data_IF_749352576776
#
_entry.id   IF_749352576776
#
_cell.length_a   1.000
_cell.length_b   1.000
_cell.length_c   1.000
_cell.angle_alpha   90.00
_cell.angle_beta   90.00
_cell.angle_gamma   90.00
#
_symmetry.space_group_name_H-M   'P 1'
#
loop_
_entity.id
_entity.type
_entity.pdbx_description
1 polymer ?
#
# COMPACT_ATOMS: atom_id res chain seq x y z
N UNK A 1 27.99 -15.33 -0.36
CA UNK A 1 26.70 -15.10 -1.20
C UNK A 1 25.15 -14.98 -0.93
N UNK A 2 24.89 -13.53 -0.20
CA UNK A 2 24.12 -13.11 0.48
C UNK A 2 22.63 -13.63 0.09
N UNK A 3 21.23 -14.16 0.11
CA UNK A 3 20.52 -14.68 -0.82
C UNK A 3 19.74 -13.56 -0.41
N UNK A 4 19.58 -13.27 -1.85
CA UNK A 4 18.23 -11.86 -2.02
C UNK A 4 17.32 -11.90 -1.17
N UNK A 5 16.36 -13.06 -0.85
CA UNK A 5 15.26 -13.70 0.02
C UNK A 5 15.85 -13.39 1.73
N UNK A 6 17.09 -13.87 1.79
CA UNK A 6 17.26 -13.25 3.50
C UNK A 6 18.01 -11.91 3.59
N UNK A 7 18.38 -10.93 2.42
CA UNK A 7 18.27 -9.68 2.77
C UNK A 7 17.28 -9.12 3.10
N UNK A 8 16.27 -9.37 2.18
CA UNK A 8 14.65 -8.87 2.28
C UNK A 8 14.08 -8.98 3.92
N UNK A 9 14.37 -10.60 4.01
CA UNK A 9 14.27 -10.78 6.01
C UNK A 9 14.91 -9.87 6.60
N UNK A 10 16.28 -9.88 6.24
CA UNK A 10 16.98 -8.94 7.59
C UNK A 10 16.54 -7.21 7.61
N UNK A 11 16.01 -6.97 6.12
CA UNK A 11 15.68 -5.66 6.44
C UNK A 11 14.28 -4.97 6.90
N UNK A 12 13.46 -6.42 6.76
CA UNK A 12 11.98 -6.53 7.66
C UNK A 12 12.15 -6.36 9.16
N UNK A 13 13.14 -7.42 9.49
CA UNK A 13 13.58 -7.77 10.76
C UNK A 13 14.15 -6.24 11.79
N UNK A 14 15.14 -5.72 11.05
CA UNK A 14 15.53 -4.23 11.49
C UNK A 14 14.73 -3.27 11.34
N UNK A 15 13.78 -3.06 10.45
CA UNK A 15 12.57 -2.13 10.62
C UNK A 15 11.83 -2.31 11.75
N UNK A 16 11.53 -3.65 11.68
CA UNK A 16 10.56 -4.07 12.92
C UNK A 16 11.22 -3.56 14.55
N UNK A 17 12.16 -4.00 14.57
CA UNK A 17 13.03 -3.48 15.62
C UNK A 17 13.18 -2.08 15.70
N UNK A 18 13.35 -1.22 14.68
CA UNK A 18 13.70 0.23 14.82
C UNK A 18 12.08 0.46 15.19
N UNK A 19 11.21 0.39 14.76
CA UNK A 19 9.61 0.63 15.02
C UNK A 19 9.61 0.33 16.74
N UNK A 20 9.99 -0.49 17.37
CA UNK A 20 9.84 -1.27 18.74
C UNK A 20 10.75 -0.46 19.60
N UNK A 21 12.14 0.41 19.09
CA UNK A 21 12.72 1.16 19.79
C UNK A 21 12.34 2.23 19.83
N UNK A 22 11.86 2.70 19.11
CA UNK A 22 11.14 3.86 18.79
C UNK A 22 9.57 4.21 19.35
N UNK A 23 9.14 3.27 19.39
CA UNK A 23 7.60 2.95 20.27
C UNK A 23 7.96 3.21 21.92
N UNK A 24 8.83 2.04 21.89
CA UNK A 24 9.21 1.74 23.72
C UNK A 24 9.83 3.47 24.12
N UNK A 25 10.68 4.03 23.23
CA UNK A 25 11.14 5.74 23.71
C UNK A 25 9.82 6.77 23.69
N UNK A 26 9.35 6.63 22.84
CA UNK A 26 7.83 7.52 22.45
C UNK A 26 7.10 7.14 23.66
N UNK A 27 7.20 6.34 24.71
CA UNK A 27 5.92 6.05 25.47
C UNK A 27 5.45 6.98 26.50
N UNK A 28 6.04 8.15 26.47
CA UNK A 28 6.06 9.32 27.02
C UNK A 28 5.47 11.08 26.29
N UNK A 29 4.74 10.93 26.27
CA UNK A 29 4.08 12.41 25.78
C UNK A 29 4.45 12.66 24.18
N UNK A 30 3.92 11.74 23.40
CA UNK A 30 2.71 12.79 21.96
C UNK A 30 2.02 11.82 21.12
N UNK A 31 1.13 12.76 21.19
CA UNK A 31 -0.39 12.30 20.01
C UNK A 31 -0.15 12.63 18.34
N UNK A 32 1.21 11.86 18.17
CA UNK A 32 1.41 11.40 16.41
C UNK A 32 1.84 10.19 16.38
N UNK A 33 1.13 9.69 15.66
CA UNK A 33 -0.10 10.08 14.74
C UNK A 33 -0.94 9.45 14.14
N UNK A 34 -2.13 9.36 15.14
CA UNK A 34 -3.36 9.31 14.74
C UNK A 34 -3.79 9.95 13.32
N UNK A 35 -3.38 10.82 13.27
CA UNK A 35 -3.91 12.37 12.42
C UNK A 35 -2.92 11.97 11.14
N UNK A 36 -1.93 11.32 11.44
CA UNK A 36 -1.22 10.65 10.04
C UNK A 36 -1.49 9.65 9.60
N UNK A 37 -2.02 8.45 10.18
CA UNK A 37 -2.29 7.04 9.91
C UNK A 37 -4.05 7.44 9.41
N UNK A 38 -4.80 8.93 10.01
CA UNK A 38 -5.67 8.80 9.85
C UNK A 38 -5.77 9.72 7.84
N UNK A 39 -4.48 10.30 7.70
CA UNK A 39 -4.76 10.94 6.44
C UNK A 39 -4.41 9.14 5.46
N UNK A 40 -3.55 8.90 5.93
CA UNK A 40 -3.50 7.17 4.93
C UNK A 40 -4.98 6.62 4.45
N UNK A 41 -5.54 6.64 5.66
CA UNK A 41 -6.60 5.62 5.78
C UNK A 41 -7.56 5.94 5.41
N UNK A 42 -8.14 7.95 5.40
CA UNK A 42 -8.94 8.54 5.01
C UNK A 42 -9.13 8.73 3.11
N UNK A 43 -7.57 8.89 3.17
CA UNK A 43 -7.31 8.53 1.54
C UNK A 43 -7.98 7.17 1.24
N UNK A 44 -7.39 5.82 2.08
CA UNK A 44 -8.16 4.67 1.47
C UNK A 44 -9.43 4.73 1.62
N UNK A 45 -10.29 5.30 2.85
CA UNK A 45 -11.68 5.36 2.87
C UNK A 45 -11.95 6.05 1.94
N UNK A 46 -11.68 7.52 1.04
CA UNK A 46 -12.25 7.99 -0.01
C UNK A 46 -12.00 7.12 -1.43
N UNK A 47 -10.72 6.04 -1.28
CA UNK A 47 -11.30 4.69 -2.72
C UNK A 47 -12.21 4.13 -2.41
N UNK A 48 -12.93 3.91 -0.96
CA UNK A 48 -14.23 3.18 -1.08
C UNK A 48 -15.74 3.35 -1.35
N UNK A 49 -15.93 4.60 -1.65
CA UNK A 49 -17.06 5.41 -1.61
C UNK A 49 -17.34 5.40 -3.05
N UNK A 50 -16.08 5.13 -3.94
CA UNK A 50 -16.67 5.02 -5.56
C UNK A 50 -16.75 4.22 -6.39
N UNK A 51 -16.53 3.22 -5.59
CA UNK A 51 -17.28 1.59 -6.15
C UNK A 51 -18.59 1.10 -6.79
N UNK A 52 -19.19 2.24 -7.12
CA UNK A 52 -20.25 1.58 -7.99
C UNK A 52 -20.14 0.93 -9.33
N UNK A 53 -19.63 1.13 -10.01
CA UNK A 53 -19.12 0.29 -11.58
C UNK A 53 -17.91 0.03 -11.83
N UNK A 54 -16.80 -0.04 -10.76
CA UNK A 54 -15.38 0.37 -11.63
C UNK A 54 -14.42 0.17 -10.24
N UNK A 55 -13.19 -1.01 -10.76
CA UNK A 55 -12.18 -0.82 -9.79
C UNK A 55 -11.33 -0.11 -9.59
N UNK A 56 -11.16 0.43 -8.33
CA UNK A 56 -10.22 0.76 -8.30
C UNK A 56 -8.26 0.75 -8.10
N UNK A 57 -7.42 1.46 -8.28
CA UNK A 57 -6.05 1.27 -8.01
C UNK A 57 -5.67 0.04 -6.75
N UNK A 58 -5.10 -1.03 -7.00
CA UNK A 58 -4.54 -2.43 -6.34
C UNK A 58 -6.06 -3.03 -6.38
N UNK A 59 -7.16 -2.51 -7.37
CA UNK A 59 -8.40 -3.67 -6.90
C UNK A 59 -8.49 -4.93 -8.17
N UNK A 60 -9.27 -6.18 -7.53
CA UNK A 60 -8.80 -6.72 -8.57
C UNK A 60 -10.01 -6.34 -9.81
N UNK A 61 -9.36 -6.85 -10.74
CA UNK A 61 -10.22 -6.38 -12.57
C UNK A 61 -10.70 -7.96 -12.82
N UNK A 62 -11.23 -8.90 -12.54
CA UNK A 62 -11.70 -9.92 -12.55
C UNK A 62 -13.44 -10.10 -13.35
N UNK A 63 -14.26 -9.28 -12.33
CA UNK A 63 -15.09 -9.21 -12.95
C UNK A 63 -15.53 -7.57 -13.16
N UNK A 64 -14.92 -6.56 -12.38
CA UNK A 64 -15.52 -4.94 -12.53
C UNK A 64 -14.21 -4.79 -13.98
N UNK A 65 -14.59 -3.45 -14.67
CA UNK A 65 -13.93 -3.13 -15.05
C UNK A 65 -12.72 -2.08 -14.41
N UNK A 66 -11.93 -2.10 -14.65
CA UNK A 66 -10.81 -0.67 -14.00
C UNK A 66 -11.35 1.15 -13.90
N UNK A 67 -11.23 1.24 -13.01
CA UNK A 67 -11.95 2.75 -13.41
C UNK A 67 -11.19 4.18 -14.37
N UNK A 68 -11.37 5.16 -14.57
CA UNK A 68 -10.50 5.95 -15.72
C UNK A 68 -9.60 6.57 -14.91
N UNK A 69 -8.13 6.00 -15.79
CA UNK A 69 -6.55 5.62 -15.24
C UNK A 69 -6.59 5.02 -14.72
N UNK A 70 -6.89 3.74 -14.98
CA UNK A 70 -6.09 2.56 -14.74
C UNK A 70 -6.25 1.14 -16.03
N UNK A 71 -5.54 0.74 -15.74
CA UNK A 71 -5.48 -0.26 -16.85
C UNK A 71 -5.46 -1.96 -15.91
N UNK A 72 -5.75 -2.75 -16.31
CA UNK A 72 -6.20 -4.26 -15.80
C UNK A 72 -4.71 -4.57 -15.90
N UNK A 73 -3.68 -5.10 -15.07
CA UNK A 73 -2.63 -5.73 -15.15
C UNK A 73 -2.97 -7.23 -15.48
N UNK A 74 -2.49 -7.42 -16.56
CA UNK A 74 -2.34 -8.99 -17.22
C UNK A 74 -1.58 -9.83 -16.55
N UNK A 75 -0.70 -9.18 -15.49
CA UNK A 75 0.41 -10.27 -14.57
C UNK A 75 -0.28 -10.51 -13.08
N UNK A 76 -1.02 -9.71 -12.60
CA UNK A 76 -1.62 -9.18 -11.34
C UNK A 76 -3.11 -9.50 -11.21
N UNK A 77 -3.76 -9.52 -12.33
CA UNK A 77 -5.32 -9.64 -12.47
C UNK A 77 -5.95 -8.38 -11.36
N UNK A 78 -5.06 -6.73 -10.67
CA UNK A 78 -5.64 -5.53 -10.29
C UNK A 78 -5.11 -4.83 -11.18
N UNK A 79 -6.07 -3.54 -11.18
CA UNK A 79 -6.45 -2.11 -11.71
C UNK A 79 -4.43 -1.55 -11.51
N UNK A 80 -3.15 -1.20 -12.17
CA UNK A 80 -2.46 -0.69 -11.92
C UNK A 80 -2.51 0.49 -12.50
N UNK A 81 -1.42 1.67 -12.26
CA UNK A 81 -1.23 2.71 -13.59
C UNK A 81 -1.04 2.61 -14.16
N UNK A 82 -1.26 3.43 -15.91
CA UNK A 82 -0.56 2.75 -17.15
C UNK A 82 0.71 2.98 -16.81
N UNK A 83 1.97 2.48 -17.11
CA UNK A 83 3.04 2.89 -17.14
C UNK A 83 3.51 3.09 -17.97
N UNK A 84 4.21 3.87 -18.64
CA UNK A 84 4.69 4.54 -20.13
C UNK A 84 4.88 3.57 -20.99
N UNK A 85 5.59 2.37 -20.20
CA UNK A 85 5.91 0.94 -21.15
C UNK A 85 5.53 -0.25 -21.16
N UNK A 86 4.09 0.51 -21.34
CA UNK A 86 3.09 -1.24 -21.57
C UNK A 86 2.26 -0.54 -22.32
N UNK A 87 2.29 -0.20 -23.78
CA UNK A 87 1.38 -0.65 -24.98
C UNK A 87 0.87 -1.74 -25.16
#
# INVERSE_FOLDING_TARGET
MVNMKALMFLTFAGLVLLFVVCYASESEEKEFPKEMLSSIFAVDNDFKQEERDCAGYMRECKEKLCCSGYVCSSRWKWCVLPAPWRR
#
